data_IF_068318623708
#
_entry.id   IF_068318623708
#
_cell.length_a   1.000
_cell.length_b   1.000
_cell.length_c   1.000
_cell.angle_alpha   90.00
_cell.angle_beta   90.00
_cell.angle_gamma   90.00
#
_symmetry.space_group_name_H-M   'P 1'
#
loop_
_entity.id
_entity.type
_entity.pdbx_description
1 polymer ?
#
# COMPACT_ATOMS: atom_id res chain seq x y z
N UNK A 1 -13.51 -44.65 -4.10
CA UNK A 1 -12.83 -43.08 -3.50
C UNK A 1 -13.02 -43.45 -1.66
N UNK A 2 -14.06 -43.64 -0.97
CA UNK A 2 -14.32 -43.60 0.49
C UNK A 2 -12.90 -44.39 0.92
N UNK A 3 -12.24 -45.29 0.42
CA UNK A 3 -11.22 -46.07 0.83
C UNK A 3 -9.79 -45.01 1.10
N UNK A 4 -9.48 -44.33 -0.34
CA UNK A 4 -8.38 -43.68 -0.43
C UNK A 4 -8.82 -42.61 0.64
N UNK A 5 -9.74 -41.84 0.92
CA UNK A 5 -10.28 -40.91 1.44
C UNK A 5 -9.80 -41.43 2.63
N UNK A 6 -10.18 -42.09 3.21
CA UNK A 6 -9.62 -43.10 4.58
C UNK A 6 -7.96 -43.34 4.88
N UNK A 7 -7.44 -43.81 3.71
CA UNK A 7 -6.03 -44.13 3.68
C UNK A 7 -4.79 -42.59 4.32
N UNK A 8 -5.77 -41.74 3.16
CA UNK A 8 -5.19 -40.54 2.85
C UNK A 8 -5.60 -39.79 4.80
N UNK A 9 -6.38 -39.53 4.83
CA UNK A 9 -6.69 -39.51 6.39
C UNK A 9 -5.77 -39.62 7.76
N UNK A 10 -5.71 -41.00 7.55
CA UNK A 10 -4.68 -42.21 8.48
C UNK A 10 -3.43 -41.51 8.14
N UNK A 11 -2.77 -41.55 6.90
CA UNK A 11 -1.31 -40.88 6.94
C UNK A 11 -1.55 -39.56 7.50
N UNK A 12 -2.38 -38.43 7.36
CA UNK A 12 -2.18 -37.24 7.75
C UNK A 12 -2.10 -37.53 9.30
N UNK A 13 -2.91 -38.28 10.27
CA UNK A 13 -3.25 -38.41 11.59
C UNK A 13 -2.25 -39.06 11.90
N UNK A 14 -1.47 -39.80 11.35
CA UNK A 14 -0.49 -40.62 12.03
C UNK A 14 1.32 -39.74 12.02
N UNK A 15 0.98 -38.72 11.05
CA UNK A 15 2.28 -37.97 10.45
C UNK A 15 1.92 -36.68 11.98
N UNK A 16 0.73 -36.39 11.96
CA UNK A 16 0.90 -35.10 13.34
C UNK A 16 0.91 -35.38 14.29
N UNK A 17 0.19 -36.91 14.88
CA UNK A 17 0.86 -37.70 16.66
C UNK A 17 1.73 -37.49 16.65
N UNK A 18 3.01 -38.07 15.47
CA UNK A 18 4.37 -37.84 15.35
C UNK A 18 5.11 -36.63 15.86
N UNK A 19 4.17 -36.11 15.15
CA UNK A 19 4.76 -34.30 15.59
C UNK A 19 4.59 -33.87 16.88
N UNK A 20 3.07 -33.93 17.75
CA UNK A 20 2.89 -33.76 18.56
C UNK A 20 3.36 -34.19 19.65
N UNK A 21 3.66 -36.09 19.39
CA UNK A 21 4.72 -36.93 20.51
C UNK A 21 5.90 -36.24 20.88
N UNK A 22 6.75 -35.64 19.66
CA UNK A 22 7.90 -34.51 19.80
C UNK A 22 7.70 -33.89 20.42
N UNK A 23 7.22 -32.68 20.49
CA UNK A 23 6.61 -31.72 21.16
C UNK A 23 6.24 -32.14 22.53
N UNK A 24 5.67 -33.07 22.62
CA UNK A 24 5.39 -33.13 24.06
C UNK A 24 6.23 -33.74 25.09
N UNK A 25 7.20 -34.71 24.66
CA UNK A 25 8.67 -35.51 24.77
C UNK A 25 9.59 -34.65 25.29
N UNK A 26 9.61 -33.70 24.36
CA UNK A 26 10.52 -33.22 24.33
C UNK A 26 10.74 -31.94 25.39
N UNK A 27 11.68 -32.02 26.47
CA UNK A 27 12.23 -30.97 27.55
C UNK A 27 12.92 -30.01 27.41
N UNK A 28 13.15 -29.76 26.02
CA UNK A 28 13.17 -28.50 25.59
C UNK A 28 12.80 -28.32 24.50
N UNK A 29 11.96 -27.31 24.27
CA UNK A 29 11.21 -26.65 22.89
C UNK A 29 12.01 -26.48 21.77
N UNK A 30 13.19 -25.76 22.00
CA UNK A 30 14.03 -24.83 21.13
C UNK A 30 14.88 -25.63 19.74
N UNK A 31 14.07 -27.12 19.54
CA UNK A 31 15.03 -27.54 18.82
C UNK A 31 14.72 -28.30 17.62
N UNK A 32 13.17 -28.27 17.29
CA UNK A 32 11.64 -28.77 16.36
C UNK A 32 11.64 -27.60 15.61
N UNK A 33 12.21 -26.57 15.37
CA UNK A 33 11.66 -25.50 13.91
C UNK A 33 12.82 -25.94 12.83
N UNK A 34 13.66 -26.70 12.74
CA UNK A 34 14.10 -27.03 11.77
C UNK A 34 14.36 -27.67 10.84
N UNK A 35 13.01 -28.60 11.15
CA UNK A 35 12.73 -29.85 10.15
C UNK A 35 11.42 -29.54 9.67
N UNK A 36 10.23 -28.29 9.47
CA UNK A 36 9.44 -28.68 9.56
C UNK A 36 8.80 -27.05 8.62
N UNK A 37 10.04 -26.46 8.45
CA UNK A 37 9.40 -25.25 7.30
C UNK A 37 9.28 -25.91 5.80
N UNK A 38 8.64 -26.81 5.53
CA UNK A 38 7.98 -26.93 4.18
C UNK A 38 6.89 -25.60 4.59
N UNK A 39 7.50 -24.74 2.75
CA UNK A 39 6.44 -23.49 2.44
C UNK A 39 4.52 -24.55 2.81
N UNK A 40 3.94 -24.07 3.66
CA UNK A 40 2.76 -24.85 4.06
C UNK A 40 2.01 -23.78 3.41
N UNK A 41 0.81 -24.70 2.34
CA UNK A 41 0.24 -23.22 2.10
C UNK A 41 -1.48 -23.53 3.22
N UNK A 42 -1.85 -22.36 3.45
CA UNK A 42 -2.74 -21.81 4.41
C UNK A 42 -3.69 -22.53 4.62
N UNK A 43 -4.28 -23.16 3.57
CA UNK A 43 -5.60 -24.61 3.32
C UNK A 43 -4.60 -25.87 4.77
N UNK A 44 -3.59 -26.01 4.35
CA UNK A 44 -2.40 -27.21 5.47
C UNK A 44 -2.54 -26.70 7.07
N UNK A 45 -2.22 -25.47 7.10
CA UNK A 45 -2.01 -24.90 8.42
C UNK A 45 -3.12 -25.22 9.10
N UNK A 46 -4.52 -24.81 8.28
CA UNK A 46 -5.92 -25.01 9.00
C UNK A 46 -6.54 -26.02 9.66
N UNK A 47 -6.05 -27.02 8.90
CA UNK A 47 -6.02 -28.43 9.39
C UNK A 47 -5.19 -28.76 10.37
N UNK A 48 -3.68 -28.76 10.18
CA UNK A 48 -3.31 -28.69 11.46
C UNK A 48 -3.82 -28.12 12.91
N UNK A 49 -4.51 -27.44 12.64
CA UNK A 49 -4.52 -26.20 14.10
C UNK A 49 -6.20 -27.48 14.57
N UNK A 50 -6.77 -27.74 13.53
CA UNK A 50 -8.46 -28.36 13.59
C UNK A 50 -7.69 -29.59 14.17
N UNK A 51 -7.07 -30.31 13.80
CA UNK A 51 -5.94 -32.08 14.35
C UNK A 51 -5.71 -31.71 15.67
N UNK A 52 -5.17 -30.41 16.13
CA UNK A 52 -4.81 -30.11 17.18
C UNK A 52 -5.44 -29.93 18.62
N UNK A 53 -6.63 -29.25 18.39
CA UNK A 53 -7.63 -29.10 19.25
C UNK A 53 -8.59 -30.23 19.33
N UNK A 54 -8.91 -31.17 18.35
CA UNK A 54 -9.59 -32.51 18.11
C UNK A 54 -8.38 -33.80 19.30
N UNK A 55 -7.02 -33.07 19.31
CA UNK A 55 -6.12 -33.78 19.96
C UNK A 55 -6.08 -33.51 21.33
N UNK A 56 -5.98 -32.15 21.61
CA UNK A 56 -6.21 -31.51 23.36
C UNK A 56 -7.81 -32.02 23.72
N UNK A 57 -8.74 -32.17 22.77
CA UNK A 57 -9.97 -32.66 23.29
C UNK A 57 -9.77 -34.08 23.73
N UNK A 58 -9.36 -34.74 23.46
CA UNK A 58 -8.63 -36.19 23.61
C UNK A 58 -7.88 -36.30 24.58
N UNK A 59 -7.44 -35.63 24.68
CA UNK A 59 -6.17 -36.07 25.29
C UNK A 59 -7.14 -35.68 27.53
N UNK A 60 -8.06 -34.73 27.56
CA UNK A 60 -8.90 -34.21 28.00
C UNK A 60 -9.61 -35.31 28.51
N UNK A 61 -10.73 -36.37 27.29
CA UNK A 61 -11.40 -36.90 27.78
C UNK A 61 -10.80 -38.01 27.99
N UNK A 62 -9.74 -38.35 28.04
CA UNK A 62 -8.32 -39.46 28.59
C UNK A 62 -7.89 -39.31 30.08
N UNK A 63 -8.09 -38.19 30.22
CA UNK A 63 -7.74 -37.87 31.76
C UNK A 63 -6.24 -37.60 31.59
N UNK A 64 -5.72 -36.83 30.58
CA UNK A 64 -4.55 -36.58 30.75
C UNK A 64 -4.05 -35.06 30.05
N UNK A 65 -4.65 -34.38 31.49
CA UNK A 65 -4.84 -32.93 31.60
C UNK A 65 -2.97 -32.45 31.63
N UNK A 66 -2.39 -33.35 32.32
CA UNK A 66 -0.97 -32.67 31.90
C UNK A 66 0.02 -32.42 30.33
N UNK A 67 -0.78 -33.62 29.33
CA UNK A 67 -0.31 -33.60 28.44
C UNK A 67 -0.97 -32.45 27.08
N UNK A 68 -2.75 -32.33 27.62
CA UNK A 68 -3.64 -31.18 26.98
C UNK A 68 -2.50 -29.86 27.71
N UNK A 69 -2.08 -29.54 28.65
CA UNK A 69 -1.80 -27.99 28.99
C UNK A 69 -0.42 -28.02 28.56
N UNK A 70 0.82 -29.19 28.31
CA UNK A 70 1.85 -29.06 27.60
C UNK A 70 1.75 -28.83 26.50
N UNK A 71 1.11 -29.31 25.49
CA UNK A 71 0.62 -28.97 24.31
C UNK A 71 0.16 -27.66 23.65
N UNK A 72 -0.88 -27.36 25.00
CA UNK A 72 -1.36 -26.10 24.68
C UNK A 72 -0.63 -24.89 25.27
N UNK A 73 0.46 -25.18 25.68
CA UNK A 73 1.61 -24.49 26.97
C UNK A 73 2.44 -23.98 25.57
N UNK A 74 3.36 -25.07 25.05
CA UNK A 74 3.76 -25.22 24.15
C UNK A 74 3.60 -23.94 22.54
N UNK A 75 2.34 -24.21 22.92
CA UNK A 75 2.11 -23.40 21.38
C UNK A 75 1.75 -22.13 21.62
N UNK A 76 1.51 -21.71 23.34
CA UNK A 76 1.36 -20.42 23.51
C UNK A 76 2.26 -19.55 23.38
N UNK A 77 3.59 -20.25 23.77
CA UNK A 77 5.06 -19.67 23.54
C UNK A 77 5.28 -19.23 21.94
N UNK A 78 5.19 -20.68 21.58
CA UNK A 78 5.54 -20.01 19.85
C UNK A 78 4.17 -18.94 19.34
N UNK A 79 3.15 -19.32 20.10
CA UNK A 79 2.11 -18.32 19.33
C UNK A 79 2.43 -16.92 19.94
N UNK A 80 3.23 -16.80 20.85
CA UNK A 80 3.21 -15.22 21.76
C UNK A 80 4.62 -14.45 20.48
N UNK A 81 5.31 -15.01 20.35
CA UNK A 81 6.62 -15.20 19.39
C UNK A 81 5.77 -14.74 17.97
N UNK A 82 4.92 -15.82 17.19
CA UNK A 82 4.33 -15.46 16.16
C UNK A 82 3.27 -14.23 16.12
N UNK A 83 2.79 -14.14 17.60
CA UNK A 83 1.76 -13.01 17.31
C UNK A 83 2.74 -11.16 17.10
N UNK A 84 3.37 -11.31 18.08
CA UNK A 84 4.29 -10.13 18.25
C UNK A 84 4.84 -9.75 16.61
N UNK A 85 5.48 -11.45 15.61
CA UNK A 85 5.78 -10.90 14.51
C UNK A 85 5.13 -10.68 13.69
N UNK A 86 3.55 -11.48 13.55
CA UNK A 86 1.95 -11.41 12.86
C UNK A 86 1.30 -9.87 12.86
N UNK A 87 1.63 -9.57 13.99
CA UNK A 87 0.98 -8.01 14.65
C UNK A 87 1.68 -6.77 13.69
N UNK A 88 3.21 -7.22 13.86
CA UNK A 88 4.03 -5.66 13.20
C UNK A 88 4.02 -6.72 11.33
N UNK A 89 3.35 -7.74 11.11
CA UNK A 89 3.87 -8.24 9.85
C UNK A 89 1.86 -8.11 9.24
N UNK A 90 0.67 -8.07 9.54
CA UNK A 90 -0.05 -8.19 8.91
C UNK A 90 -0.79 -6.85 9.17
N UNK A 91 -0.21 -5.73 10.38
CA UNK A 91 -0.52 -4.30 9.62
C UNK A 91 -0.28 -3.59 8.60
N UNK A 92 1.38 -4.27 8.68
CA UNK A 92 2.08 -3.94 6.91
C UNK A 92 1.51 -5.00 5.81
N UNK A 93 0.89 -6.06 6.04
CA UNK A 93 0.43 -6.61 4.84
C UNK A 93 -0.94 -6.22 4.16
N UNK A 94 -1.57 -5.43 5.49
CA UNK A 94 -3.08 -5.11 5.04
C UNK A 94 -2.57 -3.56 4.21
N UNK A 95 -2.11 -2.77 4.85
CA UNK A 95 -1.67 -1.41 4.29
C UNK A 95 -1.30 -1.81 2.96
N UNK A 96 0.04 -2.85 3.15
CA UNK A 96 0.41 -3.53 1.78
C UNK A 96 -0.57 -3.44 0.09
N UNK A 97 -1.51 -4.75 0.53
CA UNK A 97 -2.45 -4.97 0.03
C UNK A 97 -3.51 -3.28 -0.19
N UNK A 98 -3.88 -2.43 0.78
CA UNK A 98 -4.54 -1.33 0.08
C UNK A 98 -3.27 -0.48 -0.86
N UNK A 99 -2.43 -0.30 -0.52
CA UNK A 99 -1.57 0.26 -1.17
C UNK A 99 -1.20 0.02 -2.89
N UNK A 100 -1.11 -1.33 -2.83
CA UNK A 100 -1.02 -1.66 -4.15
C UNK A 100 -2.59 -1.80 -5.02
N UNK A 101 -3.91 -2.06 -4.19
CA UNK A 101 -4.84 -1.67 -4.99
C UNK A 101 -5.18 -0.21 -5.37
N UNK A 102 -4.64 0.63 -4.12
CA UNK A 102 -4.97 1.84 -4.89
C UNK A 102 -3.94 2.00 -5.32
N UNK A 103 -2.63 1.93 -5.74
CA UNK A 103 -1.12 2.27 -6.90
C UNK A 103 -2.32 1.40 -8.19
N UNK A 104 -2.64 0.55 -8.09
CA UNK A 104 -3.17 -0.58 -9.30
C UNK A 104 -4.29 0.50 -9.84
N UNK A 105 -5.39 1.16 -9.32
CA UNK A 105 -6.64 1.67 -9.67
C UNK A 105 -5.95 2.86 -10.25
N UNK A 106 -4.87 3.73 -9.63
CA UNK A 106 -4.82 4.92 -10.18
C UNK A 106 -3.61 4.83 -11.40
N UNK A 107 -2.88 3.93 -11.39
CA UNK A 107 -2.21 3.25 -12.45
C UNK A 107 -3.41 3.49 -13.70
N UNK A 108 -4.16 2.24 -13.63
CA UNK A 108 -5.02 1.99 -14.76
C UNK A 108 -6.06 3.70 -15.13
N UNK A 109 -6.53 4.51 -14.43
CA UNK A 109 -6.61 6.03 -14.11
C UNK A 109 -6.22 6.94 -15.25
N UNK A 110 -4.87 6.69 -15.12
CA UNK A 110 -4.33 7.88 -15.55
C UNK A 110 -2.86 7.46 -16.53
N UNK A 111 -3.14 6.02 -16.70
CA UNK A 111 -1.63 5.79 -17.72
C UNK A 111 -2.21 6.05 -19.09
N UNK A 112 -3.68 6.08 -19.60
CA UNK A 112 -3.51 6.57 -20.48
C UNK A 112 -4.70 7.94 -20.55
N UNK A 113 -4.38 9.07 -21.69
CA UNK A 113 -4.68 10.47 -22.02
C UNK A 113 -5.54 10.22 -23.23
N UNK A 114 -6.42 10.66 -23.63
CA UNK A 114 -7.12 10.90 -25.02
C UNK A 114 -7.30 12.28 -25.75
N UNK A 115 -6.39 12.21 -26.58
CA UNK A 115 -6.29 13.61 -27.67
C UNK A 115 -7.37 13.84 -28.29
N UNK A 116 -8.07 14.96 -28.01
CA UNK A 116 -9.10 15.66 -28.69
C UNK A 116 -10.25 15.74 -27.90
N UNK A 117 -11.18 15.54 -29.38
CA UNK A 117 -12.75 15.33 -29.00
C UNK A 117 -13.05 13.65 -28.65
N UNK A 118 -13.63 13.45 -27.69
CA UNK A 118 -14.24 12.47 -27.33
C UNK A 118 -15.02 11.45 -27.85
N UNK A 119 -14.32 11.11 -29.07
CA UNK A 119 -14.94 9.82 -29.79
C UNK A 119 -14.25 8.84 -30.82
N UNK A 120 -13.69 7.98 -29.82
CA UNK A 120 -13.42 6.81 -30.84
C UNK A 120 -11.66 6.91 -31.46
N UNK A 121 -10.84 7.42 -30.65
CA UNK A 121 -9.42 7.65 -30.85
C UNK A 121 -8.31 6.32 -29.51
N UNK A 122 -7.36 5.91 -30.25
CA UNK A 122 -6.66 4.34 -29.63
C UNK A 122 -5.99 5.45 -28.14
N UNK A 123 -6.20 4.58 -27.06
CA UNK A 123 -5.61 5.21 -25.92
C UNK A 123 -4.35 5.63 -26.21
N UNK A 124 -3.63 6.79 -25.82
CA UNK A 124 -2.33 6.86 -26.27
C UNK A 124 -1.41 7.26 -24.51
N UNK A 125 -0.65 6.63 -24.27
CA UNK A 125 -0.19 6.48 -22.87
C UNK A 125 0.41 7.22 -22.48
N UNK A 126 0.33 8.23 -21.31
CA UNK A 126 0.43 9.19 -20.81
C UNK A 126 2.32 9.50 -21.06
N UNK A 127 2.94 8.46 -20.48
CA UNK A 127 4.45 8.33 -20.61
C UNK A 127 4.94 8.82 -21.92
N UNK A 128 4.57 8.45 -23.07
CA UNK A 128 4.77 8.42 -24.57
C UNK A 128 5.26 10.34 -24.38
N UNK A 129 3.84 10.90 -24.54
CA UNK A 129 3.75 12.02 -24.94
C UNK A 129 3.97 12.76 -24.10
N UNK A 130 4.35 12.78 -22.28
CA UNK A 130 4.59 13.65 -21.42
C UNK A 130 5.94 14.09 -21.62
N UNK A 131 5.50 15.88 -22.12
CA UNK A 131 6.89 16.50 -21.77
C UNK A 131 7.24 17.33 -20.23
N UNK A 132 8.21 16.84 -20.16
CA UNK A 132 8.60 17.41 -18.43
C UNK A 132 8.47 19.19 -18.84
N UNK A 133 7.94 19.88 -17.83
CA UNK A 133 6.92 20.85 -17.46
C UNK A 133 8.14 21.90 -16.88
N UNK A 134 8.50 23.25 -17.59
CA UNK A 134 9.19 24.47 -16.85
C UNK A 134 8.20 25.37 -15.90
N UNK A 135 8.67 24.46 -14.59
CA UNK A 135 7.97 25.06 -13.30
C UNK A 135 8.75 26.05 -12.96
N UNK A 136 8.30 27.07 -12.68
CA UNK A 136 9.44 28.68 -11.51
C UNK A 136 8.45 28.75 -10.80
N UNK A 137 9.18 28.75 -9.63
CA UNK A 137 8.23 29.73 -8.27
C UNK A 137 7.96 30.42 -8.42
N UNK A 138 6.74 30.68 -8.14
CA UNK A 138 5.73 31.63 -7.82
C UNK A 138 5.88 32.56 -6.69
N UNK A 139 5.87 33.95 -7.16
CA UNK A 139 6.41 35.05 -6.11
C UNK A 139 4.77 35.44 -5.37
N UNK A 140 5.01 35.47 -3.84
CA UNK A 140 4.49 36.27 -2.97
C UNK A 140 2.94 36.15 -3.28
N UNK A 141 2.21 35.01 -2.48
CA UNK A 141 0.60 35.17 -2.51
C UNK A 141 -0.42 36.34 -2.61
N UNK A 142 -0.40 36.62 -2.97
CA UNK A 142 -1.11 38.27 -3.59
C UNK A 142 -2.19 37.45 -4.75
N UNK A 143 -3.33 36.87 -4.42
CA UNK A 143 -4.26 36.79 -4.94
C UNK A 143 -4.82 38.03 -5.90
N UNK A 144 -3.98 38.19 -6.74
CA UNK A 144 -4.45 39.51 -7.71
C UNK A 144 -5.55 39.37 -9.05
N UNK A 145 -6.42 39.90 -8.44
CA UNK A 145 -7.67 40.24 -9.38
C UNK A 145 -7.49 40.99 -10.46
N UNK A 146 -6.35 41.29 -10.89
CA UNK A 146 -6.11 41.82 -12.39
C UNK A 146 -5.60 40.97 -13.43
N UNK A 147 -6.06 41.64 -14.85
CA UNK A 147 -6.12 40.70 -15.74
C UNK A 147 -4.49 40.48 -16.32
N UNK A 148 -4.86 39.25 -17.22
CA UNK A 148 -3.20 38.86 -17.64
C UNK A 148 -2.11 39.87 -17.91
N UNK A 149 -2.84 40.93 -18.51
CA UNK A 149 -1.84 42.23 -19.73
C UNK A 149 -1.20 43.17 -18.31
N UNK A 150 -2.08 43.13 -17.03
CA UNK A 150 -0.91 44.06 -15.62
C UNK A 150 -0.31 43.24 -15.42
N UNK A 151 0.08 41.71 -15.49
CA UNK A 151 0.73 40.86 -14.92
C UNK A 151 1.97 41.11 -15.82
N UNK A 152 1.68 41.02 -17.19
CA UNK A 152 3.14 41.29 -17.80
C UNK A 152 3.94 41.94 -17.92
N UNK A 153 3.01 43.06 -17.90
CA UNK A 153 3.56 44.96 -17.57
C UNK A 153 4.34 44.77 -16.45
N UNK A 154 4.10 44.18 -14.90
CA UNK A 154 4.28 44.23 -13.53
C UNK A 154 5.43 43.54 -13.38
N UNK A 155 5.51 42.26 -14.48
CA UNK A 155 7.16 41.67 -14.50
C UNK A 155 8.25 42.01 -15.26
N UNK A 156 7.59 42.96 -16.20
CA UNK A 156 8.25 43.52 -16.96
C UNK A 156 9.07 44.99 -16.83
N UNK A 157 8.95 45.34 -15.35
CA UNK A 157 9.53 46.16 -14.71
C UNK A 157 10.26 45.97 -13.76
N UNK A 158 10.26 44.76 -13.29
CA UNK A 158 11.34 43.99 -11.79
C UNK A 158 12.85 43.83 -12.82
N UNK A 159 14.33 44.22 -12.36
CA UNK A 159 15.18 43.88 -12.65
C UNK A 159 14.99 42.10 -12.64
N UNK A 160 16.08 41.27 -13.94
CA UNK A 160 15.65 39.94 -13.75
C UNK A 160 16.55 39.47 -12.54
N UNK A 161 15.53 39.23 -11.60
CA UNK A 161 16.06 38.04 -10.37
C UNK A 161 16.23 37.08 -11.29
N UNK A 162 16.86 35.44 -11.46
CA UNK A 162 16.78 34.48 -11.70
C UNK A 162 15.84 33.66 -11.28
N UNK A 163 14.74 33.35 -12.06
CA UNK A 163 13.87 32.69 -11.53
C UNK A 163 14.50 31.13 -11.23
N UNK A 164 14.11 30.56 -10.15
CA UNK A 164 14.27 29.82 -9.77
C UNK A 164 12.94 28.28 -10.32
N UNK A 165 13.90 27.55 -11.27
CA UNK A 165 13.57 26.61 -11.73
C UNK A 165 13.05 25.83 -10.48
N UNK A 166 11.63 24.76 -10.64
CA UNK A 166 11.34 23.60 -9.77
C UNK A 166 11.36 22.73 -10.63
N UNK A 167 11.88 21.23 -10.05
CA UNK A 167 11.76 19.83 -11.02
C UNK A 167 10.30 19.39 -10.15
N UNK A 168 9.34 18.76 -11.09
CA UNK A 168 8.45 17.85 -10.29
C UNK A 168 8.48 17.30 -9.05
N UNK A 169 9.66 16.34 -9.13
CA UNK A 169 10.15 15.53 -8.19
C UNK A 169 10.58 16.56 -6.71
N UNK A 170 10.57 17.80 -7.14
CA UNK A 170 11.39 18.72 -5.67
C UNK A 170 10.27 19.78 -5.11
N UNK A 171 8.63 19.67 -5.80
CA UNK A 171 7.48 20.10 -5.82
C UNK A 171 7.07 20.23 -4.23
N UNK A 172 7.36 19.13 -3.10
CA UNK A 172 6.93 18.78 -2.00
C UNK A 172 7.88 18.96 -1.10
N UNK A 173 9.28 19.12 -1.50
CA UNK A 173 10.70 18.85 -0.95
C UNK A 173 10.24 19.92 -0.07
N UNK A 174 11.10 20.39 0.68
CA UNK A 174 11.48 21.96 1.78
C UNK A 174 12.34 22.51 1.00
N UNK A 175 12.42 24.07 0.26
CA UNK A 175 13.18 25.14 0.07
C UNK A 175 14.60 25.39 0.66
N UNK A 176 15.52 25.08 -0.04
CA UNK A 176 16.84 25.22 0.46
C UNK A 176 16.85 26.28 1.83
N UNK A 177 16.66 26.24 2.82
CA UNK A 177 16.68 26.98 4.06
C UNK A 177 15.31 26.94 4.94
N UNK A 178 14.66 26.24 4.66
CA UNK A 178 13.20 26.19 5.34
C UNK A 178 13.30 24.88 6.50
N UNK A 179 12.95 24.85 7.39
CA UNK A 179 13.01 23.83 8.31
C UNK A 179 11.65 23.18 8.01
N UNK A 180 10.89 23.44 7.86
CA UNK A 180 9.19 22.57 7.92
C UNK A 180 8.84 21.97 6.34
N UNK A 181 8.68 21.10 6.11
CA UNK A 181 7.65 20.81 4.91
C UNK A 181 7.05 21.17 4.46
N UNK A 182 6.77 21.07 3.35
CA UNK A 182 5.71 21.83 2.35
C UNK A 182 4.43 21.55 2.26
N UNK A 183 3.55 21.92 2.77
CA UNK A 183 1.97 21.21 3.39
C UNK A 183 1.20 21.76 2.03
N UNK A 184 1.11 22.57 1.52
CA UNK A 184 0.65 22.83 0.15
C UNK A 184 1.31 23.87 -0.89
N UNK A 185 1.17 23.26 -2.37
CA UNK A 185 1.23 23.82 -3.46
C UNK A 185 0.17 24.02 -4.00
N UNK A 186 0.38 25.04 -4.58
CA UNK A 186 -0.74 25.96 -5.82
C UNK A 186 0.14 26.10 -7.17
N UNK A 187 -0.25 25.41 -8.49
CA UNK A 187 0.43 25.42 -9.57
C UNK A 187 -0.58 26.81 -10.36
N UNK A 188 -0.47 27.74 -10.81
CA UNK A 188 -1.05 29.03 -11.35
C UNK A 188 -0.08 29.06 -13.27
N UNK A 189 -1.03 29.06 -13.94
CA UNK A 189 -0.58 29.53 -15.44
C UNK A 189 -1.78 29.78 -15.98
N UNK A 190 -1.85 30.41 -16.98
CA UNK A 190 -2.61 30.28 -18.44
C UNK A 190 -3.65 29.23 -18.75
N UNK A 191 -5.13 28.82 -19.67
CA UNK A 191 -5.69 27.68 -19.36
C UNK A 191 -4.77 26.76 -20.68
N UNK A 192 -4.63 25.33 -20.68
CA UNK A 192 -4.08 24.67 -21.29
C UNK A 192 -2.76 24.53 -21.16
N UNK A 193 -2.08 25.36 -20.53
CA UNK A 193 -0.50 25.01 -20.23
C UNK A 193 -0.01 23.72 -19.34
N UNK A 194 -0.80 22.45 -19.17
CA UNK A 194 -0.63 21.14 -18.77
C UNK A 194 -0.92 21.74 -17.17
N UNK A 195 -1.41 21.95 -16.13
CA UNK A 195 -1.79 21.91 -15.08
C UNK A 195 -2.37 21.08 -14.61
N UNK A 196 -3.15 20.50 -15.16
CA UNK A 196 -3.67 18.75 -14.79
C UNK A 196 -3.50 18.02 -15.40
N UNK A 197 -2.04 17.87 -16.58
CA UNK A 197 -1.71 16.88 -17.10
C UNK A 197 -1.04 16.66 -16.10
N UNK A 198 0.30 17.74 -15.33
CA UNK A 198 1.07 18.00 -14.21
C UNK A 198 0.46 16.51 -13.20
N UNK A 199 -0.52 16.86 -12.70
CA UNK A 199 -1.31 16.18 -11.38
C UNK A 199 -1.37 14.80 -11.83
N UNK A 200 -1.79 14.93 -13.19
CA UNK A 200 -1.92 13.10 -13.39
C UNK A 200 -0.92 12.73 -13.32
N UNK A 201 0.28 13.52 -14.12
CA UNK A 201 1.57 12.72 -13.77
C UNK A 201 2.54 12.28 -12.82
N UNK A 202 2.23 12.87 -11.88
CA UNK A 202 2.83 13.10 -10.67
C UNK A 202 1.95 11.69 -9.75
N UNK A 203 0.67 11.89 -10.15
CA UNK A 203 -0.36 10.53 -9.50
C UNK A 203 0.34 9.40 -10.33
N UNK A 204 0.81 8.99 -11.43
CA UNK A 204 0.90 8.26 -12.29
C UNK A 204 2.19 7.53 -11.86
N UNK A 205 3.46 8.25 -11.65
CA UNK A 205 4.61 8.53 -11.16
C UNK A 205 4.81 7.82 -9.66
N UNK A 206 4.04 8.41 -8.86
CA UNK A 206 3.62 7.95 -7.41
C UNK A 206 3.09 6.26 -7.91
N UNK A 207 2.00 6.18 -8.39
CA UNK A 207 1.82 4.70 -8.20
C UNK A 207 2.66 3.73 -9.12
N UNK A 208 3.21 4.31 -10.36
CA UNK A 208 4.63 3.32 -10.80
C UNK A 208 5.94 2.73 -10.07
N UNK A 209 5.89 3.47 -9.27
CA UNK A 209 6.77 3.37 -8.08
C UNK A 209 8.13 4.01 -8.27
N UNK A 210 8.18 5.11 -9.57
CA UNK A 210 9.21 6.00 -9.96
C UNK A 210 9.50 7.38 -9.07
N UNK A 211 8.76 7.72 -8.48
CA UNK A 211 8.76 8.87 -7.61
C UNK A 211 8.19 9.40 -6.58
N UNK A 212 8.46 10.44 -5.99
CA UNK A 212 7.62 10.34 -4.76
C UNK A 212 7.51 9.11 -3.73
N UNK A 213 8.29 8.51 -3.47
CA UNK A 213 7.96 7.01 -2.55
C UNK A 213 8.20 7.80 -0.97
N UNK A 214 8.12 8.85 -0.83
CA UNK A 214 7.96 9.66 1.02
C UNK A 214 6.71 9.21 0.78
N UNK A 215 5.44 9.48 0.17
CA UNK A 215 4.41 10.03 0.17
C UNK A 215 3.47 8.36 0.60
N UNK A 216 2.96 8.02 1.52
CA UNK A 216 2.38 6.64 1.75
C UNK A 216 0.71 6.66 1.24
N UNK A 217 0.31 8.04 0.94
CA UNK A 217 -1.09 7.53 0.28
C UNK A 217 -1.19 8.70 -0.69
N UNK A 218 -2.04 8.92 -2.06
CA UNK A 218 -2.41 9.46 -2.92
C UNK A 218 -4.03 9.64 -3.39
N UNK A 219 -4.14 10.75 -3.59
CA UNK A 219 -5.66 10.50 -3.15
C UNK A 219 -6.37 11.80 -4.13
N UNK A 220 -6.47 12.00 -5.55
CA UNK A 220 -6.38 12.64 -6.55
C UNK A 220 -7.74 12.99 -7.13
N UNK A 221 -8.30 14.18 -6.46
CA UNK A 221 -9.42 14.77 -6.76
C UNK A 221 -9.75 15.99 -7.95
N UNK A 222 -10.52 16.10 -8.80
CA UNK A 222 -11.48 17.06 -9.57
C UNK A 222 -11.99 17.94 -8.68
N UNK A 223 -12.11 19.32 -9.51
CA UNK A 223 -13.24 20.22 -7.89
C UNK A 223 -14.80 19.90 -8.89
N UNK A 224 -14.68 19.15 -9.72
CA UNK A 224 -15.86 18.44 -10.54
C UNK A 224 -16.64 17.57 -9.90
N UNK A 225 -15.80 16.28 -9.45
CA UNK A 225 -16.46 15.43 -8.80
C UNK A 225 -16.77 15.81 -7.42
N UNK A 226 -15.55 16.40 -6.85
CA UNK A 226 -15.93 17.24 -5.36
C UNK A 226 -17.24 18.28 -5.12
N UNK A 227 -17.59 18.98 -6.33
CA UNK A 227 -18.78 19.84 -6.31
C UNK A 227 -20.39 18.96 -6.21
N UNK A 228 -20.44 17.87 -7.10
CA UNK A 228 -21.32 16.85 -6.81
C UNK A 228 -21.54 16.36 -5.72
N UNK A 229 -20.77 16.19 -4.44
CA UNK A 229 -20.59 16.11 -3.52
C UNK A 229 -21.08 17.25 -2.73
N UNK A 230 -20.76 18.58 -2.72
CA UNK A 230 -21.68 19.10 -1.61
C UNK A 230 -22.42 19.49 -1.04
N UNK A 231 -23.37 18.49 -0.89
CA UNK A 231 -25.08 18.53 -0.89
C UNK A 231 -24.98 17.22 0.00
N UNK A 232 -23.99 16.41 -0.15
CA UNK A 232 -24.47 15.13 0.59
C UNK A 232 -23.88 15.24 2.01
N UNK A 233 -24.63 15.02 3.13
CA UNK A 233 -24.08 14.72 4.42
C UNK A 233 -23.44 13.28 4.32
N UNK A 234 -22.27 12.84 4.49
CA UNK A 234 -21.84 11.75 4.76
C UNK A 234 -21.77 11.85 6.78
N UNK A 235 -21.90 10.13 6.63
CA UNK A 235 -22.12 9.84 8.00
C UNK A 235 -21.20 8.96 8.88
#
# INVERSE_FOLDING_TARGET
LFQLLEENILTFVKNELKKIQKVVTSDYPECLEKEAEEVLDEEQRRFREAFEKISVHFLRRMKQEELAERLQSSKRISLQMLINETFTNVSRDGQNIFIRELKSDLKKKFQCVFEGIAKAGNPTLLNEIYTELYITEGGTAEVNQEHEVRQIETASRRPARPETTIRQEDLLKASAGGEEPIRTVMTKGVAGIGKTVLTQKFTLDWAEDKDHQDIQFTFPFTFRELNVLREKKFS
#
